data_IF_171499253152
#
_entry.id   IF_171499253152
#
_cell.length_a   1.000
_cell.length_b   1.000
_cell.length_c   1.000
_cell.angle_alpha   90.00
_cell.angle_beta   90.00
_cell.angle_gamma   90.00
#
_symmetry.space_group_name_H-M   'P 1'
#
loop_
_entity.id
_entity.type
_entity.pdbx_description
1 polymer ?
#
# COMPACT_ATOMS: atom_id res chain seq x y z
N UNK A 1 -3.81 15.91 2.33
CA UNK A 1 -3.01 15.94 0.93
C UNK A 1 -4.12 14.91 0.35
N UNK A 2 -4.16 15.12 -1.13
CA UNK A 2 -4.71 14.22 -1.57
C UNK A 2 -3.83 12.89 -2.56
N UNK A 3 -3.76 12.00 -2.08
CA UNK A 3 -2.96 11.10 -2.49
C UNK A 3 -2.97 10.88 -4.03
N UNK A 4 -2.72 11.08 -5.43
CA UNK A 4 -3.28 10.85 -6.66
C UNK A 4 -2.64 9.00 -7.10
N UNK A 5 -2.95 9.11 -8.43
CA UNK A 5 -2.99 7.70 -8.79
C UNK A 5 -1.55 6.90 -8.47
N UNK A 6 -0.60 8.37 -9.26
CA UNK A 6 0.91 7.80 -8.83
C UNK A 6 1.36 7.67 -7.69
N UNK A 7 1.24 8.69 -7.35
CA UNK A 7 1.70 8.41 -5.31
C UNK A 7 1.20 7.11 -4.79
N UNK A 8 -0.46 6.68 -4.92
CA UNK A 8 -0.99 5.55 -4.35
C UNK A 8 -0.49 4.30 -4.89
N UNK A 9 0.13 4.00 -6.26
CA UNK A 9 0.93 3.22 -6.84
C UNK A 9 2.49 2.58 -6.25
N UNK A 10 3.04 4.12 -6.20
CA UNK A 10 4.11 4.13 -5.55
C UNK A 10 4.32 3.77 -3.72
N UNK A 11 2.91 3.53 -2.65
CA UNK A 11 2.93 3.32 -2.23
C UNK A 11 2.73 1.98 -1.99
N UNK A 12 2.00 1.52 -2.63
CA UNK A 12 2.09 -0.44 -2.56
C UNK A 12 3.19 -0.85 -3.59
N UNK A 13 3.89 -0.12 -4.12
CA UNK A 13 5.05 -0.93 -4.70
C UNK A 13 6.27 -0.68 -3.12
N UNK A 14 6.22 0.58 -2.44
CA UNK A 14 7.12 0.63 -1.28
C UNK A 14 6.89 -0.47 -0.17
N UNK A 15 5.80 -0.49 -0.25
CA UNK A 15 5.26 -1.66 0.86
C UNK A 15 5.44 -3.15 0.44
N UNK A 16 5.40 -3.26 -0.90
CA UNK A 16 6.16 -4.79 -1.45
C UNK A 16 6.88 -4.94 -1.21
N UNK A 17 8.65 -3.77 -1.48
CA UNK A 17 9.21 -3.64 -1.51
C UNK A 17 9.63 -3.48 0.13
N UNK A 18 9.48 -3.95 1.40
CA UNK A 18 9.32 -3.65 2.80
C UNK A 18 10.09 -2.46 2.28
N UNK A 19 10.00 -1.44 2.10
CA UNK A 19 10.43 0.17 2.28
C UNK A 19 9.75 0.77 3.46
N UNK A 20 9.87 1.47 4.03
CA UNK A 20 9.42 2.29 4.98
C UNK A 20 8.65 3.41 4.61
N UNK A 21 7.23 3.39 4.78
CA UNK A 21 6.22 4.35 4.49
C UNK A 21 5.65 5.06 5.37
N UNK A 22 5.03 6.15 5.15
CA UNK A 22 4.48 7.05 6.61
C UNK A 22 2.93 6.09 7.38
N UNK A 23 2.98 6.75 8.20
CA UNK A 23 1.54 6.21 9.07
C UNK A 23 0.45 6.54 7.88
N UNK A 24 0.23 8.00 7.40
CA UNK A 24 -0.83 8.22 6.14
C UNK A 24 -1.12 7.60 5.23
N UNK A 25 0.39 7.08 4.63
CA UNK A 25 0.16 6.21 3.86
C UNK A 25 -0.28 4.71 3.48
N UNK A 26 0.18 4.28 4.80
CA UNK A 26 -0.12 2.62 5.61
C UNK A 26 -1.93 2.91 6.17
N UNK A 27 -2.02 4.04 6.68
CA UNK A 27 -3.64 3.79 6.86
C UNK A 27 -4.37 4.15 5.29
N UNK A 28 -4.12 5.25 4.48
CA UNK A 28 -4.63 4.95 3.39
C UNK A 28 -4.81 3.27 2.90
N UNK A 29 -3.49 2.65 2.96
CA UNK A 29 -3.79 1.39 2.07
C UNK A 29 -4.34 0.49 2.35
N UNK A 30 -4.44 0.49 3.66
CA UNK A 30 -5.54 -0.55 4.87
C UNK A 30 -6.76 0.15 4.52
N UNK A 31 -7.08 0.86 4.76
CA UNK A 31 -8.45 1.39 4.20
C UNK A 31 -8.81 1.57 2.99
N UNK A 32 -7.96 1.67 2.12
CA UNK A 32 -8.55 1.07 0.75
C UNK A 32 -8.69 -0.41 0.80
N UNK A 33 -8.03 -1.25 1.46
CA UNK A 33 -8.15 -2.62 1.38
C UNK A 33 -6.87 -3.34 0.69
N UNK A 34 -6.35 -2.71 0.21
CA UNK A 34 -4.66 -2.79 -0.64
C UNK A 34 -3.46 -3.23 0.23
N UNK A 35 -3.57 -3.15 1.74
CA UNK A 35 -2.55 -3.59 2.81
C UNK A 35 -3.42 -4.01 4.00
N UNK A 36 -2.84 -4.88 5.18
CA UNK A 36 -3.28 -5.13 6.43
C UNK A 36 -1.64 -5.05 7.30
N UNK A 37 -2.18 -4.73 8.29
CA UNK A 37 -1.15 -4.68 9.46
C UNK A 37 -0.73 -6.01 9.52
N UNK A 38 0.36 -7.02 9.90
CA UNK A 38 1.35 -8.03 10.28
C UNK A 38 1.45 -8.06 11.89
N UNK A 39 1.86 -8.85 12.03
CA UNK A 39 1.99 -9.43 13.35
C UNK A 39 2.83 -8.47 14.36
N UNK A 40 4.29 -7.84 13.36
CA UNK A 40 5.15 -6.99 14.01
C UNK A 40 5.06 -5.63 13.98
N UNK A 41 3.83 -5.43 13.60
CA UNK A 41 3.67 -3.55 13.44
C UNK A 41 4.14 -3.38 11.84
N UNK A 42 4.54 -4.34 11.03
CA UNK A 42 4.82 -4.29 9.79
C UNK A 42 3.71 -4.15 9.18
N UNK A 43 3.55 -3.96 7.45
CA UNK A 43 2.45 -3.33 6.43
C UNK A 43 2.61 -4.80 5.60
N UNK A 44 1.62 -5.22 4.93
CA UNK A 44 1.96 -5.98 4.13
C UNK A 44 0.83 -6.26 3.11
N UNK A 45 0.92 -6.17 1.58
CA UNK A 45 -0.14 -6.18 0.24
C UNK A 45 -1.64 -7.35 0.82
N UNK A 46 -2.36 -6.98 0.45
CA UNK A 46 -3.36 -7.84 0.82
C UNK A 46 -3.60 -8.55 -1.01
N UNK A 47 -4.32 -9.51 -1.29
CA UNK A 47 -3.99 -9.94 -2.45
C UNK A 47 -4.73 -9.36 -4.11
N UNK A 48 -5.58 -8.11 -3.40
CA UNK A 48 -6.01 -7.05 -4.05
C UNK A 48 -4.91 -6.31 -4.44
N UNK A 49 -4.17 -5.65 -2.95
CA UNK A 49 -2.66 -4.62 -3.42
C UNK A 49 -2.10 -5.29 -4.34
N UNK A 50 -1.76 -6.19 -4.19
CA UNK A 50 -0.61 -7.34 -4.98
C UNK A 50 -1.53 -7.01 -6.79
N UNK A 51 -2.09 -7.55 -6.96
CA UNK A 51 -2.69 -7.34 -8.23
C UNK A 51 -3.30 -5.58 -8.69
N UNK A 52 -3.62 -4.81 -7.83
CA UNK A 52 -3.46 -3.48 -7.93
C UNK A 52 -2.12 -2.96 -8.48
N UNK A 53 -0.95 -3.44 -7.71
CA UNK A 53 0.37 -3.24 -8.22
C UNK A 53 0.87 -4.01 -9.26
N UNK A 54 0.44 -4.78 -9.81
CA UNK A 54 0.27 -5.53 -10.86
C UNK A 54 -0.24 -4.77 -12.25
N UNK A 55 -1.42 -4.30 -11.87
CA UNK A 55 -2.13 -3.78 -12.81
C UNK A 55 -1.53 -2.71 -13.61
N UNK A 56 -1.22 -1.79 -12.11
CA UNK A 56 -0.85 -0.46 -12.19
C UNK A 56 -2.16 0.48 -12.21
N UNK A 57 -2.89 -0.06 -11.20
CA UNK A 57 -4.60 0.87 -11.03
C UNK A 57 -4.52 0.28 -9.72
N UNK A 58 -5.32 1.70 -9.05
CA UNK A 58 -5.49 1.42 -7.48
C UNK A 58 -7.20 2.63 -7.43
#
# INVERSE_FOLDING_TARGET
>A
MAIDSEQKLRILRDIHATTPVSEEEADWAVRAGYATHAEDADIDLTHEGRKALDDGQV
#
